data_IF_645075995694
#
_entry.id   IF_645075995694
#
_cell.length_a   1.000
_cell.length_b   1.000
_cell.length_c   1.000
_cell.angle_alpha   90.00
_cell.angle_beta   90.00
_cell.angle_gamma   90.00
#
_symmetry.space_group_name_H-M   'P 1'
#
loop_
_entity.id
_entity.type
_entity.pdbx_description
1 polymer ?
#
# COMPACT_ATOMS: atom_id res chain seq x y z
N UNK A 1 -11.07 -0.41 -3.24
CA UNK A 1 -10.47 0.49 -4.05
C UNK A 1 -9.07 -0.09 -5.29
N UNK A 2 -8.88 0.80 -5.84
CA UNK A 2 -7.37 0.64 -6.54
C UNK A 2 -6.28 2.42 -6.10
N UNK A 3 -5.35 2.14 -5.09
CA UNK A 3 -4.40 2.72 -4.79
C UNK A 3 -3.42 3.13 -5.82
N UNK A 4 -3.39 4.67 -6.00
CA UNK A 4 -2.17 5.20 -6.80
C UNK A 4 -1.28 5.53 -6.38
N UNK A 5 -0.16 5.97 -6.84
CA UNK A 5 0.77 6.25 -6.35
C UNK A 5 1.38 7.35 -5.28
N UNK A 6 0.54 8.58 -6.11
CA UNK A 6 0.28 9.71 -5.74
C UNK A 6 -0.52 10.04 -3.79
N UNK A 7 -1.59 8.78 -3.95
CA UNK A 7 -1.70 8.36 -2.26
C UNK A 7 -1.22 8.07 -1.46
N UNK A 8 -0.09 7.22 -1.77
CA UNK A 8 1.09 6.44 -1.55
C UNK A 8 2.02 7.37 -0.57
N UNK A 9 2.58 8.24 -2.43
CA UNK A 9 3.29 9.22 -1.25
C UNK A 9 2.76 10.07 -0.30
N UNK A 10 1.79 10.48 -0.87
CA UNK A 10 0.62 11.82 0.12
C UNK A 10 1.03 11.08 1.71
N UNK A 11 0.68 10.25 2.08
CA UNK A 11 0.88 9.33 3.21
C UNK A 11 2.10 9.45 3.56
N UNK A 12 3.24 8.57 2.79
CA UNK A 12 4.47 8.10 3.08
C UNK A 12 5.46 9.71 3.91
N UNK A 13 4.95 10.67 3.20
CA UNK A 13 5.57 12.29 3.32
C UNK A 13 4.92 13.10 4.04
N UNK A 14 3.60 12.29 4.73
CA UNK A 14 2.80 13.42 5.82
C UNK A 14 2.17 14.82 5.27
N UNK A 15 2.04 14.38 3.69
CA UNK A 15 1.41 15.05 3.09
C UNK A 15 -0.12 15.80 3.78
N UNK A 16 -0.80 16.84 3.98
CA UNK A 16 -2.04 17.48 4.52
C UNK A 16 -2.95 16.40 3.65
N UNK A 17 -3.65 15.69 3.03
CA UNK A 17 -3.99 15.13 2.87
C UNK A 17 -4.18 13.71 3.33
N UNK A 18 -2.55 13.24 3.60
CA UNK A 18 -2.68 11.86 4.50
C UNK A 18 -3.63 11.02 5.11
N UNK A 19 -4.09 11.72 5.81
CA UNK A 19 -4.92 11.06 6.97
C UNK A 19 -6.66 10.87 6.55
N UNK A 20 -6.68 12.21 5.67
CA UNK A 20 -7.96 11.37 4.87
C UNK A 20 -7.56 10.14 3.79
N UNK A 21 -6.44 10.20 3.09
CA UNK A 21 -6.53 8.81 2.43
C UNK A 21 -6.05 7.84 3.35
N UNK A 22 -5.91 7.68 4.04
CA UNK A 22 -5.22 6.50 5.25
C UNK A 22 -6.76 6.26 5.69
N UNK A 23 -7.47 7.15 5.94
CA UNK A 23 -9.13 6.49 6.36
C UNK A 23 -9.48 6.52 5.41
N UNK A 24 -9.77 6.22 4.44
CA UNK A 24 -10.63 5.75 3.32
C UNK A 24 -10.14 4.68 2.39
N UNK A 25 -8.80 4.27 2.24
CA UNK A 25 -8.20 3.28 2.13
C UNK A 25 -8.42 2.00 3.14
N UNK A 26 -8.33 2.03 4.64
CA UNK A 26 -8.66 1.30 5.38
C UNK A 26 -10.12 0.76 5.78
N UNK A 27 -11.55 2.18 5.05
CA UNK A 27 -12.13 1.67 4.97
C UNK A 27 -12.53 0.70 4.02
N UNK A 28 -12.07 0.72 2.84
CA UNK A 28 -12.31 -0.21 2.04
C UNK A 28 -11.75 -1.91 2.25
N UNK A 29 -12.79 -2.81 2.08
CA UNK A 29 -12.64 -4.02 1.91
C UNK A 29 -11.46 -4.76 1.19
N UNK A 30 -11.24 -4.02 -0.10
CA UNK A 30 -10.39 -4.54 -0.89
C UNK A 30 -9.49 -3.81 -1.46
N UNK A 31 -8.25 -3.66 -1.29
CA UNK A 31 -6.98 -2.61 -1.59
C UNK A 31 -6.45 -3.37 -2.74
N UNK A 32 -6.50 -2.59 -3.95
CA UNK A 32 -5.81 -2.83 -5.09
C UNK A 32 -4.18 -1.97 -5.25
N UNK A 33 -3.47 -2.50 -5.61
CA UNK A 33 -2.11 -1.88 -5.76
C UNK A 33 -1.67 -2.04 -6.84
N UNK A 34 -1.31 -1.66 -8.03
CA UNK A 34 -0.77 -1.91 -9.32
C UNK A 34 0.96 -2.28 -9.00
N UNK A 35 1.46 -3.18 -9.89
CA UNK A 35 3.13 -3.63 -9.76
C UNK A 35 3.81 -2.27 -10.16
N UNK A 36 3.17 -1.52 -11.15
CA UNK A 36 3.83 -0.22 -11.52
C UNK A 36 4.19 0.65 -10.93
N UNK A 37 2.68 0.75 -9.77
CA UNK A 37 2.32 1.69 -8.71
C UNK A 37 3.22 1.44 -7.91
N UNK A 38 3.97 0.45 -7.60
CA UNK A 38 4.77 -0.07 -6.29
C UNK A 38 6.10 0.43 -6.48
N UNK A 39 6.55 0.11 -7.70
CA UNK A 39 7.63 0.03 -8.48
C UNK A 39 8.23 1.51 -8.52
N UNK A 40 7.26 2.40 -9.11
CA UNK A 40 7.27 3.73 -9.20
C UNK A 40 7.33 4.96 -7.75
N UNK A 41 6.64 3.89 -6.52
CA UNK A 41 6.69 4.53 -5.16
C UNK A 41 8.10 4.11 -4.57
N UNK A 42 8.59 2.90 -5.12
CA UNK A 42 9.97 2.61 -4.42
C UNK A 42 10.83 3.21 -4.78
N UNK A 43 10.79 3.81 -6.48
CA UNK A 43 12.05 4.79 -7.06
C UNK A 43 11.56 6.05 -6.17
N UNK A 44 10.55 6.39 -6.28
CA UNK A 44 10.41 8.11 -5.84
C UNK A 44 10.36 8.38 -4.16
N UNK A 45 10.65 7.20 -3.77
CA UNK A 45 10.89 6.98 -2.01
C UNK A 45 12.28 6.69 -1.96
N UNK A 46 13.12 5.95 -3.30
CA UNK A 46 14.64 5.85 -3.02
C UNK A 46 15.69 6.88 -3.30
N UNK A 47 14.61 8.06 -3.59
CA UNK A 47 15.10 9.37 -4.72
C UNK A 47 15.08 10.30 -3.54
N UNK A 48 14.10 10.17 -2.72
CA UNK A 48 13.88 10.99 -1.48
C UNK A 48 14.37 10.75 0.12
N UNK A 49 14.66 9.64 0.36
CA UNK A 49 14.97 8.99 1.52
C UNK A 49 16.22 7.90 1.42
N UNK A 50 16.46 7.58 0.06
CA UNK A 50 17.46 6.18 0.57
C UNK A 50 16.77 4.97 1.43
N UNK A 51 17.60 4.11 1.76
CA UNK A 51 17.23 2.39 1.99
C UNK A 51 16.05 2.83 2.89
N UNK A 52 15.48 3.90 3.61
CA UNK A 52 14.88 3.69 4.56
C UNK A 52 13.59 3.56 4.14
N UNK A 53 12.96 4.15 3.31
CA UNK A 53 12.05 3.99 2.58
C UNK A 53 11.70 2.42 1.87
N UNK A 54 12.36 1.86 1.45
CA UNK A 54 12.05 0.22 1.18
C UNK A 54 11.78 -0.44 2.55
N UNK A 55 11.88 -0.25 3.96
CA UNK A 55 11.95 -1.37 4.63
C UNK A 55 10.13 -0.53 4.95
N UNK A 56 9.89 0.49 4.86
CA UNK A 56 8.32 0.60 5.24
C UNK A 56 7.01 0.16 4.33
N UNK A 57 7.73 0.14 2.85
CA UNK A 57 6.29 -0.59 1.85
C UNK A 57 6.55 -1.81 1.81
N UNK A 58 7.69 -2.76 2.33
CA UNK A 58 7.92 -4.25 2.65
C UNK A 58 6.43 -5.02 3.50
N UNK A 59 6.34 -4.18 4.51
CA UNK A 59 5.46 -4.49 4.95
C UNK A 59 3.45 -4.33 4.83
N UNK A 60 3.61 -4.01 3.66
CA UNK A 60 2.19 -3.63 3.04
C UNK A 60 1.94 -4.60 2.11
N UNK A 61 3.00 -5.28 1.55
CA UNK A 61 2.75 -6.35 0.45
C UNK A 61 2.64 -7.68 1.52
N UNK A 62 2.84 -7.99 2.35
CA UNK A 62 2.96 -8.92 2.79
C UNK A 62 1.98 -9.29 3.23
N UNK A 63 0.42 -8.53 3.84
CA UNK A 63 -0.52 -9.11 4.47
C UNK A 63 -1.44 -10.18 3.27
N UNK A 64 -1.44 -11.75 3.40
CA UNK A 64 -1.49 -12.17 2.51
C UNK A 64 -3.71 -12.78 2.42
N UNK A 65 -3.79 -12.04 1.33
CA UNK A 65 -4.99 -12.16 1.22
C UNK A 65 -5.84 -13.24 0.77
N UNK A 66 -5.50 -14.75 1.74
CA UNK A 66 -6.40 -15.71 1.37
C UNK A 66 -6.59 -16.51 2.90
N UNK A 67 -7.63 -16.55 3.29
CA UNK A 67 -8.42 -17.73 4.10
C UNK A 67 -9.60 -17.69 3.86
N UNK A 68 -10.09 -18.34 2.44
CA UNK A 68 -11.56 -18.80 2.42
C UNK A 68 -11.73 -19.58 1.25
N UNK A 69 -10.71 -20.91 1.66
CA UNK A 69 -11.39 -22.09 1.07
C UNK A 69 -11.09 -23.13 1.44
N UNK A 70 -11.84 -23.71 3.09
CA UNK A 70 -12.15 -25.04 3.77
C UNK A 70 -13.84 -24.84 4.28
N UNK A 71 -14.57 -24.49 3.37
CA UNK A 71 -15.70 -25.53 3.65
C UNK A 71 -15.91 -27.14 2.43
N UNK A 72 -16.08 -28.01 2.94
CA UNK A 72 -16.28 -29.08 2.45
C UNK A 72 -15.43 -30.26 1.90
N UNK A 73 -14.87 -30.84 2.80
CA UNK A 73 -14.93 -32.27 2.30
C UNK A 73 -14.58 -33.61 3.47
N UNK A 74 -15.21 -34.72 3.97
CA UNK A 74 -14.94 -35.39 4.86
C UNK A 74 -15.22 -35.19 6.25
#
# INVERSE_FOLDING_TARGET
MAIDTSALVAILFDEPEAEVFARRIAADGVRLISAATLVEAAMGVEDLSGAVGRRQIMPLASSSPNRLTETSKF
#
